data_IF_364179215162
#
_entry.id   IF_364179215162
#
_cell.length_a   1.000
_cell.length_b   1.000
_cell.length_c   1.000
_cell.angle_alpha   90.00
_cell.angle_beta   90.00
_cell.angle_gamma   90.00
#
_symmetry.space_group_name_H-M   'P 1'
#
loop_
_entity.id
_entity.type
_entity.pdbx_description
1 polymer ?
#
# COMPACT_ATOMS: atom_id res chain seq x y z
N UNK A 1 -31.42 44.11 -8.38
CA UNK A 1 -31.39 43.94 -7.29
C UNK A 1 -30.76 42.71 -6.54
N UNK A 2 -30.16 42.97 -5.66
CA UNK A 2 -29.61 41.68 -4.77
C UNK A 2 -30.62 40.93 -4.38
N UNK A 3 -30.01 39.47 -4.86
CA UNK A 3 -30.62 38.87 -4.35
C UNK A 3 -30.55 37.65 -2.92
N UNK A 4 -30.33 39.09 -2.12
CA UNK A 4 -29.85 38.79 -0.38
C UNK A 4 -29.34 40.00 0.09
N UNK A 5 -30.14 40.36 1.49
CA UNK A 5 -29.87 40.96 2.22
C UNK A 5 -28.08 41.12 3.05
N UNK A 6 -27.75 42.10 3.02
CA UNK A 6 -26.14 41.92 4.02
C UNK A 6 -25.94 41.56 5.24
N UNK A 7 -26.02 40.44 5.32
CA UNK A 7 -25.99 39.42 6.69
C UNK A 7 -26.91 38.35 6.62
N UNK A 8 -27.65 38.13 5.30
CA UNK A 8 -28.47 37.06 5.41
C UNK A 8 -27.46 35.47 4.54
N UNK A 9 -27.68 35.04 5.41
CA UNK A 9 -27.12 33.36 5.03
C UNK A 9 -28.28 32.74 4.14
N UNK A 10 -27.34 32.14 2.85
CA UNK A 10 -28.59 31.38 2.09
C UNK A 10 -29.62 30.12 2.74
N UNK A 11 -30.12 29.86 2.55
CA UNK A 11 -30.91 28.76 3.18
C UNK A 11 -30.13 27.49 2.58
N UNK A 12 -29.32 27.30 1.46
CA UNK A 12 -29.25 26.33 1.14
C UNK A 12 -27.39 25.64 2.39
N UNK A 13 -26.69 27.40 2.64
CA UNK A 13 -25.54 27.31 3.64
C UNK A 13 -25.89 26.65 5.32
N UNK A 14 -27.15 27.35 5.44
CA UNK A 14 -28.09 27.00 6.99
C UNK A 14 -28.32 25.01 6.75
N UNK A 15 -28.76 25.08 5.37
CA UNK A 15 -29.01 23.30 5.41
C UNK A 15 -27.62 21.94 5.35
N UNK A 16 -26.78 23.05 4.35
CA UNK A 16 -25.65 22.48 4.45
C UNK A 16 -25.01 22.07 5.85
N UNK A 17 -25.00 22.76 6.89
CA UNK A 17 -23.95 23.28 7.72
C UNK A 17 -24.76 21.95 8.48
N UNK A 18 -26.52 22.41 8.55
CA UNK A 18 -27.12 20.95 9.43
C UNK A 18 -27.34 19.79 9.10
N UNK A 19 -27.34 19.24 7.84
CA UNK A 19 -26.29 17.95 7.06
C UNK A 19 -25.33 17.64 7.63
N UNK A 20 -24.52 18.62 7.61
CA UNK A 20 -22.84 17.82 8.37
C UNK A 20 -23.00 17.65 9.63
N UNK A 21 -23.77 18.31 10.91
CA UNK A 21 -23.74 17.58 12.34
C UNK A 21 -24.76 16.98 12.28
N UNK A 22 -26.35 16.72 11.39
CA UNK A 22 -26.87 15.18 11.55
C UNK A 22 -25.88 14.42 10.86
N UNK A 23 -25.02 14.22 9.93
CA UNK A 23 -23.94 13.40 9.22
C UNK A 23 -22.68 13.02 10.79
N UNK A 24 -22.45 14.11 11.28
CA UNK A 24 -21.37 13.68 12.78
C UNK A 24 -21.67 12.63 13.86
N UNK A 25 -23.44 13.05 14.40
CA UNK A 25 -24.19 12.80 15.10
C UNK A 25 -24.67 10.91 14.36
N UNK A 26 -25.16 10.89 13.29
CA UNK A 26 -25.08 9.60 12.31
C UNK A 26 -24.03 8.29 12.16
N UNK A 27 -22.49 9.47 12.40
CA UNK A 27 -21.26 8.70 12.37
C UNK A 27 -21.13 8.30 13.73
N UNK A 28 -21.64 9.07 14.82
CA UNK A 28 -21.27 8.53 16.21
C UNK A 28 -22.19 7.29 16.84
N UNK A 29 -23.58 7.21 16.49
CA UNK A 29 -24.86 6.03 16.46
C UNK A 29 -24.03 4.90 15.53
N UNK A 30 -23.90 5.08 14.51
CA UNK A 30 -23.23 3.99 13.65
C UNK A 30 -21.67 3.38 14.38
N UNK A 31 -20.89 3.97 14.16
CA UNK A 31 -19.87 3.48 14.87
C UNK A 31 -20.21 3.00 16.32
N UNK A 32 -20.75 3.57 17.34
CA UNK A 32 -21.51 2.84 18.52
C UNK A 32 -22.03 1.84 18.56
N UNK A 33 -22.44 1.06 17.16
CA UNK A 33 -23.19 -0.13 17.43
C UNK A 33 -22.50 -1.00 16.45
N UNK A 34 -21.17 -0.91 16.40
CA UNK A 34 -19.96 -2.04 15.86
C UNK A 34 -19.45 -2.57 17.19
N UNK A 35 -19.85 -3.95 17.04
CA UNK A 35 -19.74 -4.55 18.41
C UNK A 35 -17.94 -5.57 18.07
N UNK A 36 -17.67 -6.32 17.08
CA UNK A 36 -16.49 -7.00 16.58
C UNK A 36 -16.10 -6.30 15.17
N UNK A 37 -15.10 -7.20 14.32
CA UNK A 37 -14.23 -6.58 13.13
C UNK A 37 -15.40 -6.54 12.06
N UNK A 38 -16.28 -7.75 12.24
CA UNK A 38 -17.74 -7.99 11.40
C UNK A 38 -18.05 -7.27 10.93
N UNK A 39 -18.70 -6.37 11.91
CA UNK A 39 -19.87 -5.20 11.55
C UNK A 39 -19.39 -4.09 11.36
N UNK A 40 -18.12 -4.16 10.65
CA UNK A 40 -17.50 -2.89 10.52
C UNK A 40 -18.14 -2.37 8.88
N UNK A 41 -18.37 -1.17 8.73
CA UNK A 41 -19.18 -0.79 7.41
C UNK A 41 -17.84 -0.76 6.45
N UNK A 42 -17.88 -1.41 5.16
CA UNK A 42 -17.28 -1.73 4.22
C UNK A 42 -16.98 -0.04 3.52
N UNK A 43 -17.84 0.55 3.26
CA UNK A 43 -17.16 1.98 3.04
C UNK A 43 -16.59 2.92 4.00
N UNK A 44 -16.27 2.26 5.19
CA UNK A 44 -15.46 2.91 6.17
C UNK A 44 -14.09 2.10 6.20
N UNK A 45 -13.27 3.06 5.53
CA UNK A 45 -12.22 2.51 5.70
C UNK A 45 -10.90 2.55 6.84
N UNK A 46 -10.82 1.63 7.87
CA UNK A 46 -10.18 1.48 8.53
C UNK A 46 -8.57 0.50 8.54
N UNK A 47 -7.40 0.33 9.61
CA UNK A 47 -6.60 0.19 9.16
C UNK A 47 -6.62 -1.14 10.54
N UNK A 48 -6.59 -2.55 10.38
CA UNK A 48 -6.58 -3.42 10.87
C UNK A 48 -7.73 -3.48 11.77
N UNK A 49 -7.92 -3.28 12.98
CA UNK A 49 -8.90 -3.40 14.04
C UNK A 49 -9.46 -2.06 14.48
N UNK A 50 -8.49 -0.81 13.85
CA UNK A 50 -8.56 0.10 14.75
C UNK A 50 -9.41 1.44 13.93
N UNK A 51 -10.04 2.13 14.50
CA UNK A 51 -11.23 2.96 13.86
C UNK A 51 -10.03 4.40 14.40
N UNK A 52 -9.97 5.29 12.99
CA UNK A 52 -8.76 6.39 13.15
C UNK A 52 -10.22 7.56 13.06
N UNK A 53 -10.22 8.48 13.86
CA UNK A 53 -10.60 9.83 13.52
C UNK A 53 -10.92 10.35 12.06
N UNK A 54 -9.42 10.70 12.14
CA UNK A 54 -9.32 10.68 10.12
C UNK A 54 -9.87 10.07 9.00
N UNK A 55 -10.21 8.66 9.45
CA UNK A 55 -10.68 8.16 8.30
C UNK A 55 -12.50 8.43 8.49
N UNK A 56 -12.66 8.27 9.80
CA UNK A 56 -14.39 8.54 9.99
C UNK A 56 -14.88 9.95 9.42
N UNK A 57 -14.05 11.16 9.41
CA UNK A 57 -14.40 12.36 8.84
C UNK A 57 -14.36 12.26 7.88
N UNK A 58 -13.53 11.49 6.48
CA UNK A 58 -13.03 11.05 5.58
C UNK A 58 -14.53 10.41 5.22
N UNK A 59 -14.70 9.73 5.70
CA UNK A 59 -16.02 8.38 5.06
C UNK A 59 -17.21 9.42 4.50
N UNK A 60 -17.64 8.77 3.59
CA UNK A 60 -18.94 9.44 3.39
C UNK A 60 -19.93 7.73 2.50
N UNK A 61 -20.57 7.76 2.61
CA UNK A 61 -22.03 6.71 1.87
C UNK A 61 -23.48 7.15 2.08
N UNK A 62 -24.09 7.44 0.78
CA UNK A 62 -25.40 7.60 0.98
C UNK A 62 -26.02 7.09 1.28
N UNK A 63 -26.01 5.68 1.29
CA UNK A 63 -27.02 5.15 2.05
C UNK A 63 -27.36 4.99 3.06
N UNK A 64 -26.20 5.14 3.97
CA UNK A 64 -25.75 5.61 5.16
C UNK A 64 -26.72 6.74 5.47
N UNK A 65 -27.14 7.99 4.99
CA UNK A 65 -26.39 9.27 5.24
C UNK A 65 -25.60 9.83 6.04
N UNK A 66 -24.43 9.63 5.38
CA UNK A 66 -23.02 9.68 6.07
C UNK A 66 -22.48 10.68 5.38
N UNK A 67 -21.64 11.79 5.21
CA UNK A 67 -21.41 12.82 4.53
C UNK A 67 -19.44 13.22 5.28
N UNK A 68 -18.84 13.13 4.39
CA UNK A 68 -17.30 13.45 4.61
C UNK A 68 -17.64 14.96 4.83
N UNK A 69 -16.62 15.16 6.10
CA UNK A 69 -16.60 16.71 6.74
C UNK A 69 -15.26 17.23 6.67
N UNK A 70 -14.63 18.07 6.60
CA UNK A 70 -13.42 18.44 6.81
C UNK A 70 -12.83 18.46 8.25
N UNK A 71 -12.07 18.59 8.98
CA UNK A 71 -11.41 18.81 10.28
C UNK A 71 -11.93 20.09 10.34
N UNK A 72 -11.67 21.29 9.65
CA UNK A 72 -12.13 22.44 10.54
C UNK A 72 -13.98 22.87 10.68
N UNK A 73 -14.37 22.39 9.39
CA UNK A 73 -16.02 22.15 9.90
C UNK A 73 -16.70 21.10 11.29
N UNK A 74 -15.84 19.92 11.37
CA UNK A 74 -16.48 18.85 12.09
C UNK A 74 -15.95 19.56 13.66
N UNK A 75 -15.06 20.44 13.62
CA UNK A 75 -14.01 21.59 14.85
C UNK A 75 -15.02 22.59 15.01
N UNK A 76 -15.89 23.27 14.36
CA UNK A 76 -16.78 23.89 14.17
C UNK A 76 -17.43 24.28 15.97
N UNK A 77 -17.53 25.35 16.32
CA UNK A 77 -18.34 25.63 17.61
C UNK A 77 -19.86 24.81 17.65
N UNK A 78 -20.45 24.95 16.69
CA UNK A 78 -21.69 24.16 17.14
C UNK A 78 -21.90 22.76 16.72
N UNK A 79 -20.62 21.99 16.57
CA UNK A 79 -20.14 20.84 16.02
C UNK A 79 -20.16 20.44 17.06
N UNK A 80 -19.87 20.84 18.17
CA UNK A 80 -18.68 20.42 19.33
C UNK A 80 -19.41 19.28 20.58
N UNK A 81 -20.55 19.48 20.77
CA UNK A 81 -21.62 18.02 20.92
C UNK A 81 -21.78 16.84 19.76
N UNK A 82 -22.16 17.11 18.88
CA UNK A 82 -22.08 16.10 18.46
C UNK A 82 -20.52 16.06 17.92
N UNK A 83 -19.26 16.36 18.47
CA UNK A 83 -17.97 15.90 18.24
C UNK A 83 -17.69 15.34 19.19
N UNK A 84 -18.13 15.56 20.45
CA UNK A 84 -17.43 14.55 21.75
C UNK A 84 -18.21 13.46 21.54
N UNK A 85 -19.95 13.23 21.18
CA UNK A 85 -20.55 12.27 21.32
C UNK A 85 -19.29 10.98 20.22
N UNK A 86 -19.05 12.03 19.37
CA UNK A 86 -18.18 10.81 17.98
C UNK A 86 -17.06 10.09 18.89
N UNK A 87 -16.38 10.71 18.81
CA UNK A 87 -15.13 10.93 19.63
C UNK A 87 -15.55 9.82 20.42
N UNK A 88 -16.21 9.87 21.66
CA UNK A 88 -16.28 8.61 22.87
C UNK A 88 -17.03 7.51 21.94
N UNK A 89 -17.84 7.27 20.89
CA UNK A 89 -17.97 6.48 20.15
C UNK A 89 -16.57 5.64 19.29
N UNK A 90 -16.21 6.48 18.68
CA UNK A 90 -14.80 5.73 18.95
C UNK A 90 -13.84 5.24 19.42
N UNK A 91 -13.89 5.75 20.87
CA UNK A 91 -13.03 5.45 21.89
C UNK A 91 -13.85 3.95 22.00
N UNK A 92 -14.89 4.10 22.65
CA UNK A 92 -15.86 2.80 22.91
C UNK A 92 -15.95 1.32 21.88
N UNK A 93 -15.90 1.89 20.82
CA UNK A 93 -15.74 0.83 19.84
C UNK A 93 -14.40 0.34 19.42
N UNK A 94 -13.29 0.86 19.42
CA UNK A 94 -11.59 0.74 19.70
C UNK A 94 -11.45 -0.34 20.49
N UNK A 95 -11.98 -0.16 22.02
CA UNK A 95 -11.94 -0.95 23.46
C UNK A 95 -12.73 -1.71 22.89
N UNK A 96 -13.68 -2.06 22.58
CA UNK A 96 -14.45 -3.45 21.98
C UNK A 96 -13.99 -4.23 21.14
N UNK A 97 -13.13 -3.74 19.98
CA UNK A 97 -12.18 -4.10 18.88
C UNK A 97 -10.89 -4.63 19.55
N UNK A 98 -10.19 -3.93 20.46
CA UNK A 98 -9.08 -4.83 21.41
C UNK A 98 -9.74 -5.84 22.08
N UNK A 99 -10.80 -5.91 22.75
CA UNK A 99 -11.19 -6.57 23.92
C UNK A 99 -11.68 -7.85 23.32
N UNK A 100 -12.20 -8.04 22.42
CA UNK A 100 -12.76 -8.87 21.79
C UNK A 100 -11.29 -10.03 21.37
N UNK A 101 -10.28 -9.33 20.99
CA UNK A 101 -8.81 -10.26 20.89
C UNK A 101 -8.21 -10.48 22.39
N UNK A 102 -8.90 -9.98 23.93
CA UNK A 102 -7.97 -10.49 25.31
C UNK A 102 -8.57 -11.27 25.50
N UNK A 103 -9.45 -11.75 25.10
CA UNK A 103 -10.41 -13.14 25.47
C UNK A 103 -10.01 -14.77 24.72
N UNK A 104 -9.10 -14.29 23.61
CA UNK A 104 -8.44 -15.18 23.05
C UNK A 104 -6.59 -15.18 22.45
N UNK A 105 -6.40 -14.31 23.43
CA UNK A 105 -4.60 -14.39 23.19
C UNK A 105 -4.07 -14.67 24.50
N UNK A 106 -3.57 -16.30 24.62
CA UNK A 106 -2.83 -17.04 25.01
C UNK A 106 -2.13 -18.36 24.40
N UNK A 107 -2.05 -18.20 23.22
CA UNK A 107 -1.94 -19.52 22.45
C UNK A 107 -1.94 -18.82 20.92
N UNK A 108 -2.06 -18.21 20.51
CA UNK A 108 -2.10 -18.05 18.83
C UNK A 108 -1.08 -17.32 18.28
N UNK A 109 -0.86 -16.04 19.12
CA UNK A 109 0.29 -15.18 18.60
C UNK A 109 1.53 -15.58 18.29
N UNK A 110 2.12 -16.75 19.38
CA UNK A 110 3.43 -17.48 19.36
C UNK A 110 3.87 -18.09 18.01
N UNK A 111 2.33 -18.58 17.78
CA UNK A 111 2.51 -19.65 16.63
C UNK A 111 2.39 -18.82 14.66
N UNK A 112 1.89 -17.38 15.18
CA UNK A 112 2.05 -16.84 13.83
C UNK A 112 3.05 -16.18 13.95
N UNK A 113 3.54 -15.86 14.95
CA UNK A 113 4.97 -14.67 14.59
C UNK A 113 6.24 -16.02 14.52
N UNK A 114 6.09 -16.87 15.02
CA UNK A 114 7.02 -18.47 14.47
C UNK A 114 7.02 -18.10 13.03
N UNK A 115 5.83 -19.12 12.42
CA UNK A 115 5.73 -18.65 10.94
C UNK A 115 5.99 -17.44 10.40
N UNK A 116 5.65 -16.35 10.53
CA UNK A 116 5.99 -15.13 9.62
C UNK A 116 7.46 -15.06 9.84
N UNK A 117 8.46 -15.11 10.73
CA UNK A 117 9.22 -15.63 10.95
C UNK A 117 10.27 -16.30 10.05
N UNK A 118 9.42 -17.67 9.89
CA UNK A 118 10.04 -18.69 9.19
C UNK A 118 10.35 -18.50 7.58
N UNK A 119 8.61 -17.84 7.25
CA UNK A 119 8.91 -16.99 6.05
C UNK A 119 9.48 -16.17 5.55
N UNK A 120 9.54 -15.02 6.60
CA UNK A 120 10.41 -14.00 6.30
C UNK A 120 12.47 -14.63 6.05
N UNK A 121 12.31 -15.30 6.73
CA UNK A 121 13.94 -16.25 6.41
C UNK A 121 13.99 -17.05 5.39
N UNK A 122 12.92 -17.36 4.85
CA UNK A 122 12.96 -18.40 3.29
C UNK A 122 12.62 -17.29 2.46
N UNK A 123 12.10 -16.33 2.72
CA UNK A 123 12.44 -14.85 1.87
C UNK A 123 13.66 -14.82 1.21
N UNK A 124 14.13 -14.37 2.45
CA UNK A 124 15.88 -13.78 2.33
C UNK A 124 16.67 -15.04 1.56
N UNK A 125 16.36 -15.95 1.60
CA UNK A 125 16.93 -16.84 1.25
C UNK A 125 16.82 -17.19 -0.25
N UNK A 126 15.76 -17.29 -0.57
CA UNK A 126 14.86 -17.27 -1.87
C UNK A 126 15.77 -16.17 -2.52
N UNK A 127 16.21 -15.04 -2.53
CA UNK A 127 16.54 -13.47 -2.78
C UNK A 127 18.00 -13.91 -3.32
N UNK A 128 18.32 -14.38 -1.80
CA UNK A 128 20.06 -14.83 -1.80
C UNK A 128 19.89 -15.82 -3.09
N UNK A 129 19.53 -16.93 -3.19
CA UNK A 129 19.43 -17.80 -4.42
C UNK A 129 19.32 -17.26 -5.60
N UNK A 130 18.20 -16.41 -5.68
CA UNK A 130 18.48 -15.47 -7.11
C UNK A 130 19.15 -14.97 -7.35
N UNK A 131 19.64 -13.84 -6.31
CA UNK A 131 20.94 -13.20 -6.99
C UNK A 131 21.96 -13.95 -7.46
N UNK A 132 22.33 -15.00 -6.67
CA UNK A 132 23.54 -16.08 -7.21
C UNK A 132 22.67 -16.56 -8.17
N UNK A 133 21.70 -16.78 -8.81
CA UNK A 133 21.60 -17.25 -10.49
C UNK A 133 21.82 -16.14 -11.26
N UNK A 134 21.31 -14.94 -10.84
CA UNK A 134 21.77 -13.67 -11.99
C UNK A 134 23.33 -13.44 -12.31
N UNK A 135 23.92 -13.66 -10.58
CA UNK A 135 25.45 -13.14 -10.71
C UNK A 135 25.52 -14.84 -11.49
N UNK A 136 25.38 -16.10 -11.64
CA UNK A 136 26.35 -17.10 -12.43
C UNK A 136 25.52 -16.67 -13.80
N UNK A 137 24.23 -16.19 -14.07
CA UNK A 137 24.02 -15.69 -15.44
C UNK A 137 25.00 -14.77 -16.48
N UNK A 138 25.00 -13.92 -15.58
CA UNK A 138 26.13 -12.79 -16.13
C UNK A 138 27.01 -13.25 -16.29
N UNK A 139 27.64 -14.11 -15.12
CA UNK A 139 29.58 -14.36 -15.71
C UNK A 139 29.33 -15.73 -16.74
N UNK A 140 28.04 -16.07 -17.50
CA UNK A 140 28.06 -17.17 -18.10
C UNK A 140 28.40 -16.24 -19.63
N UNK A 141 27.39 -15.35 -19.83
CA UNK A 141 27.26 -13.96 -20.74
C UNK A 141 28.48 -13.62 -20.91
N UNK A 142 29.26 -13.51 -20.16
CA UNK A 142 30.68 -12.36 -19.98
C UNK A 142 31.86 -13.50 -20.45
N UNK A 143 31.91 -14.65 -20.18
CA UNK A 143 32.25 -15.78 -20.81
C UNK A 143 32.20 -16.12 -22.48
N UNK A 144 30.85 -16.19 -22.58
CA UNK A 144 30.09 -16.39 -24.10
C UNK A 144 30.68 -15.10 -25.12
N UNK A 145 30.95 -14.39 -24.31
CA UNK A 145 31.74 -12.67 -25.27
C UNK A 145 33.46 -13.19 -25.35
N UNK A 146 33.75 -13.40 -24.16
CA UNK A 146 35.12 -13.91 -24.65
C UNK A 146 35.77 -14.95 -25.18
N UNK A 147 34.98 -16.06 -24.94
CA UNK A 147 35.21 -17.08 -26.39
C UNK A 147 35.06 -16.49 -27.40
N UNK A 148 33.88 -15.72 -28.25
CA UNK A 148 33.69 -15.37 -29.27
C UNK A 148 35.10 -14.24 -29.89
N UNK A 149 35.45 -13.06 -28.86
CA UNK A 149 36.85 -13.13 -28.97
C UNK A 149 38.01 -13.92 -29.65
N UNK A 150 38.16 -14.91 -28.88
CA UNK A 150 39.24 -16.02 -28.86
C UNK A 150 38.56 -16.43 -30.35
N UNK A 151 37.68 -17.08 -30.30
CA UNK A 151 37.57 -17.67 -31.78
C UNK A 151 37.87 -16.89 -33.21
N UNK A 152 37.46 -15.44 -32.64
CA UNK A 152 37.49 -14.50 -33.70
C UNK A 152 38.91 -14.80 -33.92
N UNK A 153 39.86 -14.17 -32.80
CA UNK A 153 41.33 -14.08 -33.35
C UNK A 153 41.90 -15.33 -34.00
N UNK A 154 42.26 -16.39 -33.58
CA UNK A 154 42.19 -18.03 -33.45
C UNK A 154 41.72 -17.73 -35.11
N UNK A 155 40.28 -17.29 -35.80
CA UNK A 155 40.50 -17.18 -37.11
C UNK A 155 40.68 -16.59 -37.76
N UNK A 156 41.41 -15.36 -37.58
CA UNK A 156 42.13 -14.50 -38.27
C UNK A 156 43.59 -15.01 -38.15
N UNK A 157 44.29 -15.18 -36.93
CA UNK A 157 45.35 -16.15 -37.43
C UNK A 157 45.82 -17.36 -38.43
N UNK A 158 44.61 -18.39 -38.34
CA UNK A 158 44.69 -18.92 -39.19
C UNK A 158 44.73 -19.05 -40.62
N UNK A 159 43.73 -17.57 -41.13
CA UNK A 159 43.57 -16.53 -41.97
C UNK A 159 44.96 -16.19 -42.64
N UNK A 160 45.92 -15.42 -41.94
CA UNK A 160 47.48 -14.73 -41.89
C UNK A 160 48.22 -15.94 -42.30
N UNK A 161 47.68 -17.19 -41.50
CA UNK A 161 48.99 -18.31 -42.10
C UNK A 161 48.66 -18.97 -43.27
N UNK A 162 47.61 -19.04 -43.33
CA UNK A 162 47.19 -19.59 -44.87
C UNK A 162 47.44 -18.48 -45.88
N UNK A 163 47.39 -17.45 -45.47
CA UNK A 163 47.71 -16.19 -46.71
C UNK A 163 49.37 -16.33 -46.88
N UNK A 164 50.41 -16.33 -45.78
CA UNK A 164 51.48 -16.59 -45.83
C UNK A 164 52.27 -17.89 -46.67
N UNK A 165 51.50 -19.16 -46.18
CA UNK A 165 52.12 -20.86 -46.82
C UNK A 165 51.44 -20.37 -48.37
N UNK A 166 50.41 -19.98 -48.64
CA UNK A 166 49.88 -19.86 -49.96
C UNK A 166 50.82 -19.04 -51.01
N UNK A 167 51.30 -18.24 -50.49
CA UNK A 167 52.58 -17.09 -51.00
C UNK A 167 53.73 -18.26 -51.45
N UNK A 168 54.19 -18.79 -50.31
CA UNK A 168 55.51 -19.35 -50.00
C UNK A 168 55.18 -20.46 -51.42
N UNK A 169 53.86 -21.19 -51.13
CA UNK A 169 53.99 -22.14 -52.42
C UNK A 169 53.89 -22.05 -53.97
N UNK A 170 53.52 -20.61 -53.75
CA UNK A 170 53.65 -20.05 -55.43
C UNK A 170 55.27 -19.53 -55.40
N UNK A 171 56.04 -18.90 -54.76
CA UNK A 171 56.95 -18.68 -54.96
C UNK A 171 57.79 -19.73 -55.42
N UNK A 172 58.03 -20.76 -54.28
CA UNK A 172 59.05 -22.18 -54.93
C UNK A 172 58.81 -22.76 -55.89
N UNK A 173 57.36 -22.46 -57.14
CA UNK A 173 56.82 -23.11 -58.52
C UNK A 173 57.15 -22.15 -59.37
N UNK A 174 58.09 -21.21 -58.68
CA UNK A 174 58.78 -20.75 -59.87
C UNK A 174 60.30 -20.81 -60.23
#
# INVERSE_FOLDING_TARGET
>A
MSKYKLGETSKEVTNKKNAITKSIMNKAELINSINSVEDIFPSLNIKRDFIAEASVHKWSDNDLSVISCSWNTAHAEHNTKPLKALKKAIENANKRLTNTESYGKSSQNISTDKATNKLSKENEELKKSLAEVYRAYMQLVERYREDQVIDNAIRKLILEQARILGKQRVEEVK
#
